data_IF_994103894292
#
_entry.id   IF_994103894292
#
_cell.length_a   1.000
_cell.length_b   1.000
_cell.length_c   1.000
_cell.angle_alpha   90.00
_cell.angle_beta   90.00
_cell.angle_gamma   90.00
#
_symmetry.space_group_name_H-M   'P 1'
#
loop_
_entity.id
_entity.type
_entity.pdbx_description
1 polymer ?
#
# COMPACT_ATOMS: atom_id res chain seq x y z
N UNK A 1 30.45 -10.97 -21.79
CA UNK A 1 29.66 -9.61 -21.52
C UNK A 1 28.61 -9.86 -22.16
N UNK A 2 27.02 -10.04 -21.35
CA UNK A 2 26.05 -9.96 -22.45
C UNK A 2 25.13 -8.73 -22.58
N UNK A 3 24.67 -8.59 -24.04
CA UNK A 3 24.10 -7.43 -24.12
C UNK A 3 22.76 -7.55 -23.94
N UNK A 4 21.93 -6.44 -23.22
CA UNK A 4 21.04 -6.56 -23.23
C UNK A 4 20.29 -5.93 -24.96
N UNK A 5 18.91 -6.53 -25.39
CA UNK A 5 18.50 -6.42 -26.54
C UNK A 5 17.66 -4.62 -26.21
N UNK A 6 17.51 -4.31 -27.42
CA UNK A 6 17.10 -2.84 -27.04
C UNK A 6 15.31 -2.76 -26.46
N UNK A 7 14.71 -3.78 -27.19
CA UNK A 7 13.13 -4.39 -26.06
C UNK A 7 13.27 -4.48 -24.82
N UNK A 8 14.56 -5.45 -24.79
CA UNK A 8 14.86 -5.48 -22.79
C UNK A 8 15.29 -4.06 -22.21
N UNK A 9 15.99 -3.07 -22.64
CA UNK A 9 16.01 -2.12 -22.25
C UNK A 9 14.67 -0.99 -22.22
N UNK A 10 14.09 -1.24 -23.39
CA UNK A 10 12.85 -0.37 -22.92
C UNK A 10 12.10 -0.85 -22.21
N UNK A 11 11.52 -2.43 -21.86
CA UNK A 11 11.18 -2.60 -20.61
C UNK A 11 11.65 -2.11 -19.50
N UNK A 12 13.04 -2.00 -19.28
CA UNK A 12 13.39 -1.88 -17.97
C UNK A 12 13.34 -0.02 -17.82
N UNK A 13 13.30 0.27 -18.61
CA UNK A 13 13.18 2.08 -18.72
C UNK A 13 11.62 2.24 -18.29
N UNK A 14 10.41 1.37 -18.51
CA UNK A 14 9.10 1.26 -18.62
C UNK A 14 9.26 1.10 -16.98
N UNK A 15 9.42 -0.21 -17.09
CA UNK A 15 9.12 -0.54 -15.40
C UNK A 15 9.84 0.32 -14.08
N UNK A 16 10.97 0.94 -14.54
CA UNK A 16 11.43 2.01 -13.58
C UNK A 16 10.47 3.13 -13.52
N UNK A 17 10.31 3.45 -14.79
CA UNK A 17 9.20 4.62 -14.64
C UNK A 17 7.85 4.85 -13.70
N UNK A 18 7.20 3.74 -14.23
CA UNK A 18 6.48 3.12 -13.48
C UNK A 18 6.45 2.86 -11.89
N UNK A 19 7.61 2.37 -11.32
CA UNK A 19 7.93 2.52 -9.81
C UNK A 19 7.91 3.85 -9.74
N UNK A 20 8.90 4.89 -10.42
CA UNK A 20 8.72 6.31 -9.81
C UNK A 20 7.44 6.97 -9.85
N UNK A 21 6.84 6.19 -10.91
CA UNK A 21 5.10 7.37 -10.61
C UNK A 21 4.49 6.59 -9.35
N UNK A 22 4.25 5.17 -9.05
CA UNK A 22 3.85 4.44 -7.97
C UNK A 22 4.53 4.84 -6.23
N UNK A 23 6.19 5.52 -6.28
CA UNK A 23 6.36 5.75 -5.08
C UNK A 23 6.06 7.12 -5.14
N UNK A 24 6.25 8.14 -5.76
CA UNK A 24 4.99 9.69 -5.82
C UNK A 24 4.10 9.82 -5.35
N UNK A 25 2.87 8.65 -5.82
CA UNK A 25 1.62 8.34 -5.35
C UNK A 25 1.78 8.04 -3.89
N UNK A 26 2.52 7.21 -3.82
CA UNK A 26 2.65 6.84 -2.01
C UNK A 26 3.05 8.12 -1.17
N UNK A 27 4.34 8.70 -1.69
CA UNK A 27 4.80 9.41 -0.88
C UNK A 27 3.95 10.62 -0.45
N UNK A 28 2.85 10.98 -1.46
CA UNK A 28 1.57 12.15 -1.12
C UNK A 28 0.80 11.85 -0.48
N UNK A 29 0.52 10.26 -0.90
CA UNK A 29 -0.81 9.97 0.42
C UNK A 29 0.13 9.54 1.85
N UNK A 30 1.18 9.21 2.01
CA UNK A 30 1.49 9.12 3.11
C UNK A 30 2.05 10.57 3.85
N UNK A 31 2.41 11.55 3.02
CA UNK A 31 2.44 12.94 4.02
C UNK A 31 1.16 13.07 3.77
N UNK A 32 -0.10 13.49 3.28
CA UNK A 32 -1.18 13.45 3.67
C UNK A 32 -1.51 13.03 5.08
N UNK A 33 -1.63 11.48 4.85
CA UNK A 33 -2.31 10.69 6.26
C UNK A 33 -1.07 10.83 7.32
N UNK A 34 0.01 10.64 7.48
CA UNK A 34 1.04 11.01 8.20
C UNK A 34 0.54 12.18 9.23
N UNK A 35 0.02 12.98 8.54
CA UNK A 35 -0.48 14.17 9.30
C UNK A 35 -1.67 14.39 9.75
N UNK A 36 -2.52 14.03 9.11
CA UNK A 36 -3.79 13.49 9.77
C UNK A 36 -3.93 12.54 10.84
N UNK A 37 -3.14 11.26 10.69
CA UNK A 37 -3.45 10.18 12.07
C UNK A 37 -2.07 10.41 12.61
N UNK A 38 -1.36 11.57 12.63
CA UNK A 38 -0.12 11.86 13.71
C UNK A 38 0.48 10.25 13.44
N UNK A 39 1.30 9.98 12.92
CA UNK A 39 2.04 8.91 13.36
C UNK A 39 2.82 8.81 12.04
N UNK A 40 3.99 8.27 12.01
CA UNK A 40 5.09 8.45 10.88
C UNK A 40 5.65 6.91 10.79
N UNK A 41 5.60 6.54 9.20
CA UNK A 41 6.73 5.43 9.08
C UNK A 41 8.27 5.92 8.83
N UNK A 42 9.27 5.27 9.30
CA UNK A 42 10.84 5.45 8.65
C UNK A 42 10.79 5.43 7.53
N UNK A 43 10.40 4.99 6.56
CA UNK A 43 10.51 4.41 5.54
C UNK A 43 9.54 3.62 4.43
N UNK A 44 9.65 3.63 3.53
CA UNK A 44 8.76 2.86 2.62
C UNK A 44 9.25 2.12 1.53
N UNK A 45 9.00 1.19 0.86
CA UNK A 45 9.93 0.46 0.18
C UNK A 45 8.37 -0.34 -0.70
N UNK A 46 8.73 -0.42 -2.09
CA UNK A 46 7.51 -1.07 -3.12
C UNK A 46 8.54 -2.32 -3.66
N UNK A 47 7.78 -3.06 -3.56
CA UNK A 47 8.20 -5.15 -3.60
C UNK A 47 7.16 -5.98 -3.67
N UNK A 48 7.71 -7.19 -5.07
CA UNK A 48 6.97 -7.88 -5.22
C UNK A 48 6.33 -8.91 -3.72
N UNK A 49 4.94 -9.15 -3.77
CA UNK A 49 4.68 -9.04 -2.03
C UNK A 49 3.17 -9.80 -2.53
N UNK A 50 2.58 -10.91 -1.37
CA UNK A 50 1.86 -11.25 -1.49
C UNK A 50 0.37 -10.96 -1.19
N UNK A 51 0.75 -10.08 0.02
CA UNK A 51 -0.34 -8.88 0.49
C UNK A 51 -0.38 -7.59 -0.03
N UNK A 52 -1.33 -6.60 -0.44
CA UNK A 52 -1.23 -5.17 -0.66
C UNK A 52 -0.45 -4.50 -0.20
N UNK A 53 -0.01 -4.65 1.42
CA UNK A 53 1.40 -3.77 2.11
C UNK A 53 1.41 -4.57 3.73
N UNK A 54 2.40 -4.23 4.12
CA UNK A 54 2.59 -5.06 5.44
C UNK A 54 3.35 -3.66 6.02
N UNK A 55 3.34 -3.29 7.54
CA UNK A 55 3.90 -2.38 8.13
C UNK A 55 5.20 -3.17 9.59
N UNK A 56 5.87 -2.84 9.37
CA UNK A 56 6.75 -3.25 10.91
C UNK A 56 6.32 -2.46 12.05
N UNK A 57 5.81 -2.18 13.24
CA UNK A 57 5.28 -1.55 13.82
C UNK A 57 6.95 -1.06 14.93
N UNK A 58 7.75 -1.94 14.58
CA UNK A 58 9.41 -1.60 15.67
C UNK A 58 10.23 -1.00 15.07
N UNK A 59 10.20 -1.10 13.51
CA UNK A 59 11.25 -0.02 12.79
C UNK A 59 10.60 0.66 11.73
N UNK A 60 9.13 0.58 11.73
CA UNK A 60 7.68 1.28 11.10
C UNK A 60 8.46 1.29 9.97
N UNK A 61 8.73 0.31 9.19
CA UNK A 61 9.09 0.37 7.52
C UNK A 61 7.90 0.00 7.36
N UNK A 62 7.53 0.42 6.38
CA UNK A 62 6.18 0.15 5.22
C UNK A 62 6.17 -0.76 3.97
N UNK A 63 5.76 -1.61 3.73
CA UNK A 63 6.09 -2.52 2.42
C UNK A 63 4.73 -2.14 1.71
N UNK A 64 4.94 -1.81 0.60
CA UNK A 64 3.66 -1.72 -0.37
C UNK A 64 3.94 -2.57 -1.82
N UNK A 65 2.88 -3.05 -2.01
CA UNK A 65 2.86 -4.45 -3.05
C UNK A 65 2.84 -3.49 -4.54
N UNK A 66 4.10 -3.90 -5.86
CA UNK A 66 4.07 -3.42 -6.84
C UNK A 66 2.95 -3.53 -7.82
N UNK A 67 2.01 -4.45 -7.29
CA UNK A 67 0.48 -4.75 -7.73
C UNK A 67 -0.05 -3.21 -7.59
N UNK A 68 -0.13 -2.84 -7.01
CA UNK A 68 -0.69 -1.34 -6.22
C UNK A 68 -0.67 -0.63 -7.62
N UNK A 69 0.85 -0.42 -8.57
CA UNK A 69 0.80 0.65 -9.99
C UNK A 69 0.27 0.56 -10.48
N UNK A 70 -0.89 -0.50 -10.73
CA UNK A 70 -2.06 -0.82 -11.52
C UNK A 70 -3.48 -0.29 -10.92
N UNK A 71 -3.46 0.36 -10.10
CA UNK A 71 -4.44 0.12 -9.45
C UNK A 71 -5.04 2.02 -9.02
N UNK A 72 -6.21 2.13 -8.91
CA UNK A 72 -6.87 3.93 -8.84
C UNK A 72 -6.00 4.28 -7.15
N UNK A 73 -6.00 5.67 -7.16
CA UNK A 73 -5.80 6.20 -6.19
C UNK A 73 -6.77 5.81 -4.64
N UNK A 74 -7.70 5.82 -4.97
CA UNK A 74 -8.88 5.42 -3.66
C UNK A 74 -8.37 3.45 -3.05
N UNK A 75 -7.29 3.20 -3.75
CA UNK A 75 -6.99 1.49 -3.70
C UNK A 75 -6.20 1.56 -2.48
N UNK A 76 -5.25 2.28 -3.14
CA UNK A 76 -3.92 2.96 -2.64
C UNK A 76 -3.55 3.69 -1.42
N UNK A 77 -4.89 4.44 -1.36
CA UNK A 77 -4.98 5.37 -0.23
C UNK A 77 -5.48 4.41 0.56
N UNK A 78 -6.40 3.58 0.46
CA UNK A 78 -6.83 2.64 1.69
C UNK A 78 -5.71 1.69 1.99
N UNK A 79 -5.07 1.22 1.56
CA UNK A 79 -4.17 0.21 1.91
C UNK A 79 -2.93 0.90 2.49
N UNK A 80 -2.74 1.89 2.74
CA UNK A 80 -1.68 3.42 3.37
C UNK A 80 -2.43 3.45 4.55
N UNK A 81 -3.88 3.85 4.54
CA UNK A 81 -4.51 4.32 6.37
C UNK A 81 -4.58 2.89 6.67
N UNK A 82 -4.98 1.86 5.62
CA UNK A 82 -4.93 0.24 6.58
C UNK A 82 -3.60 0.56 7.56
N UNK A 83 -2.69 0.14 6.69
CA UNK A 83 -1.32 0.13 7.53
C UNK A 83 -0.85 1.20 8.99
N UNK A 84 -1.00 2.35 8.54
CA UNK A 84 -1.07 3.63 9.08
C UNK A 84 -1.78 3.20 10.42
N UNK A 85 -3.31 3.02 10.39
CA UNK A 85 -4.10 2.77 11.50
C UNK A 85 -3.23 1.72 12.27
N UNK A 86 -2.97 0.15 11.66
CA UNK A 86 -2.34 -0.43 12.80
C UNK A 86 -1.25 -0.06 13.72
N UNK A 87 -0.01 1.11 12.98
CA UNK A 87 0.64 1.56 13.58
C UNK A 87 -0.12 2.69 14.84
N UNK A 88 -1.13 3.23 14.54
CA UNK A 88 -1.52 4.01 15.55
C UNK A 88 -2.07 2.93 16.81
N UNK A 89 -2.48 1.45 16.89
CA UNK A 89 -2.68 0.96 17.73
C UNK A 89 -1.75 -0.10 18.63
N UNK A 90 -0.47 -0.34 17.11
CA UNK A 90 0.47 -1.30 17.87
C UNK A 90 1.06 -1.14 18.91
N UNK A 91 0.93 -1.40 20.01
CA UNK A 91 1.61 -0.97 21.14
C UNK A 91 2.22 -2.10 21.93
N UNK A 92 2.05 -3.51 21.02
CA UNK A 92 2.49 -4.72 21.86
C UNK A 92 2.42 -5.57 20.69
N UNK A 93 3.10 -6.88 21.53
CA UNK A 93 3.36 -8.04 20.18
C UNK A 93 2.12 -8.21 19.75
N UNK A 94 1.09 -8.38 20.63
CA UNK A 94 -0.45 -8.89 20.01
C UNK A 94 -1.03 -7.82 19.15
N UNK A 95 -0.72 -6.32 18.90
CA UNK A 95 -1.51 -5.90 18.59
C UNK A 95 -2.39 -5.65 16.94
N UNK A 96 -1.19 -6.64 16.27
CA UNK A 96 -1.72 -6.40 14.99
C UNK A 96 -3.22 -6.80 14.53
N UNK A 97 -3.85 -7.21 15.53
CA UNK A 97 -5.36 -7.87 14.42
C UNK A 97 -6.23 -6.70 14.60
N UNK A 98 -7.19 -7.09 13.44
CA UNK A 98 -8.47 -6.48 12.92
C UNK A 98 -9.40 -6.33 13.89
N UNK A 99 -9.07 -5.72 15.43
CA UNK A 99 -10.21 -5.71 16.65
C UNK A 99 -11.15 -4.69 16.05
N UNK A 100 -11.69 -4.44 17.19
CA UNK A 100 -13.06 -3.58 17.25
C UNK A 100 -12.87 -1.95 17.05
N UNK A 101 -11.37 -1.89 17.85
CA UNK A 101 -10.55 -0.45 18.02
C UNK A 101 -10.17 -0.07 16.31
N UNK A 102 -9.25 -0.87 15.50
CA UNK A 102 -9.21 -0.63 14.40
C UNK A 102 -10.47 -0.23 13.37
N UNK A 103 -10.93 -1.12 13.73
CA UNK A 103 -12.53 -0.76 12.62
C UNK A 103 -12.87 0.86 13.23
N UNK A 104 -13.02 0.65 14.52
CA UNK A 104 -13.49 2.46 14.64
C UNK A 104 -12.75 2.97 14.39
N UNK A 105 -11.16 3.18 14.26
CA UNK A 105 -10.28 3.71 13.47
C UNK A 105 -10.47 4.38 11.95
N UNK A 106 -10.51 2.94 11.21
CA UNK A 106 -11.01 2.76 10.14
C UNK A 106 -12.45 3.33 9.98
N UNK A 107 -13.52 3.55 10.47
CA UNK A 107 -14.62 4.34 10.13
C UNK A 107 -14.31 5.54 10.47
N UNK A 108 -13.85 5.96 11.13
CA UNK A 108 -13.39 7.57 11.77
C UNK A 108 -12.88 8.04 10.74
N UNK A 109 -11.62 7.59 9.97
CA UNK A 109 -10.66 8.62 9.19
C UNK A 109 -11.04 7.68 7.62
N UNK A 110 -11.51 6.80 7.48
CA UNK A 110 -11.76 6.62 5.87
C UNK A 110 -12.96 5.50 5.74
N UNK A 111 -14.07 6.71 6.04
CA UNK A 111 -15.33 5.60 5.92
C UNK A 111 -16.04 5.16 5.11
N UNK A 112 -15.38 5.08 3.55
CA UNK A 112 -15.19 4.71 2.35
C UNK A 112 -14.81 3.18 2.05
N UNK A 113 -13.91 2.85 3.39
CA UNK A 113 -13.08 1.34 3.28
C UNK A 113 -13.41 0.21 2.75
N UNK A 114 -14.32 -0.23 3.74
CA UNK A 114 -15.21 -1.52 2.97
C UNK A 114 -15.40 -1.37 1.73
N UNK A 115 -15.81 -0.47 0.68
CA UNK A 115 -16.16 -0.46 -0.56
C UNK A 115 -15.12 -0.13 -1.01
N UNK A 116 -13.78 0.45 -0.68
CA UNK A 116 -12.31 0.23 -1.54
C UNK A 116 -11.70 -0.83 -1.19
N UNK A 117 -12.08 -1.79 0.11
CA UNK A 117 -11.33 -3.30 0.05
C UNK A 117 -12.04 -4.14 -0.61
N UNK A 118 -13.37 -3.99 -1.04
CA UNK A 118 -14.05 -5.01 -1.89
C UNK A 118 -13.72 -4.90 -3.14
N UNK A 119 -13.06 -3.52 -3.86
CA UNK A 119 -12.90 -3.08 -4.98
C UNK A 119 -11.65 -4.24 -5.45
N UNK A 120 -11.03 -3.93 -4.29
CA UNK A 120 -9.55 -4.95 -4.21
C UNK A 120 -9.48 -6.08 -4.28
N UNK A 121 -10.35 -6.93 -3.70
CA UNK A 121 -10.66 -8.35 -3.55
C UNK A 121 -11.04 -8.46 -4.75
N UNK A 122 -12.08 -8.14 -5.58
CA UNK A 122 -12.87 -8.39 -6.69
C UNK A 122 -11.86 -8.13 -7.78
N UNK A 123 -10.78 -7.60 -7.88
CA UNK A 123 -9.69 -7.33 -9.13
C UNK A 123 -10.32 -6.05 -9.30
N UNK A 124 -10.99 -5.31 -8.75
CA UNK A 124 -11.37 -3.56 -9.76
C UNK A 124 -9.98 -3.13 -9.97
N UNK A 125 -9.33 -3.09 -11.24
CA UNK A 125 -8.20 -2.41 -11.38
C UNK A 125 -7.93 -1.74 -12.12
N UNK A 126 -6.90 -0.55 -12.63
CA UNK A 126 -7.18 0.18 -13.56
C UNK A 126 -6.74 -1.05 -14.90
N UNK A 127 -5.73 -1.82 -14.76
CA UNK A 127 -4.99 -2.73 -15.98
C UNK A 127 -5.17 -4.37 -15.10
N UNK A 128 -5.85 -5.11 -15.88
CA UNK A 128 -6.02 -6.41 -15.40
C UNK A 128 -6.44 -6.78 -13.68
N UNK A 129 -6.09 -8.10 -13.87
CA UNK A 129 -6.83 -8.39 -12.36
C UNK A 129 -5.33 -8.64 -11.49
N UNK A 130 -6.05 -8.17 -10.32
CA UNK A 130 -5.14 -8.71 -9.29
C UNK A 130 -5.31 -9.84 -8.31
N UNK A 131 -3.86 -9.82 -7.78
CA UNK A 131 -4.02 -11.24 -7.44
C UNK A 131 -4.94 -10.91 -5.52
N UNK A 132 -5.73 -12.06 -5.59
CA UNK A 132 -6.32 -12.31 -4.30
C UNK A 132 -5.69 -12.32 -3.34
N UNK A 133 -5.73 -11.25 -2.19
CA UNK A 133 -5.20 -11.67 -0.79
C UNK A 133 -5.90 -11.67 0.24
N UNK A 134 -7.12 -11.52 0.18
CA UNK A 134 -7.85 -11.89 1.36
C UNK A 134 -7.74 -10.83 2.55
N UNK A 135 -7.24 -9.47 2.04
CA UNK A 135 -6.97 -8.66 3.44
C UNK A 135 -8.09 -7.83 3.15
#
# INVERSE_FOLDING_TARGET
>A
MVWKTASQLDREIANHQERGRLNRRIQKLLNKWQAILGVRVHEFHVKKMNSWGSLNPRDRRLWISGALATMSDAALEYVIVHELVHLMIDEGPAGSGHDDRFYALMDRYLPTWRRRHASLRSGDVVAGKLPGTGR
#
